data_IF_552359316292
#
_entry.id   IF_552359316292
#
_cell.length_a   1.000
_cell.length_b   1.000
_cell.length_c   1.000
_cell.angle_alpha   90.00
_cell.angle_beta   90.00
_cell.angle_gamma   90.00
#
_symmetry.space_group_name_H-M   'P 1'
#
loop_
_entity.id
_entity.type
_entity.pdbx_description
1 polymer ?
#
# COMPACT_ATOMS: atom_id res chain seq x y z
N UNK A 1 8.78 -2.54 -13.99
CA UNK A 1 7.81 -3.31 -14.93
C UNK A 1 6.16 -3.40 -14.89
N UNK A 2 6.04 -2.91 -16.37
CA UNK A 2 4.58 -2.26 -16.82
C UNK A 2 3.94 -3.85 -16.90
N UNK A 3 3.01 -4.19 -15.78
CA UNK A 3 1.72 -5.37 -16.59
C UNK A 3 1.17 -4.27 -17.77
N UNK A 4 1.31 -4.75 -18.92
CA UNK A 4 0.45 -4.06 -20.02
C UNK A 4 -1.25 -4.83 -19.39
N UNK A 5 -1.51 -4.04 -19.64
CA UNK A 5 -3.63 -4.05 -18.81
C UNK A 5 -3.94 -3.83 -17.82
N UNK A 6 -2.62 -3.74 -16.74
CA UNK A 6 -3.32 -3.13 -15.45
C UNK A 6 -2.12 -1.50 -15.12
N UNK A 7 -2.54 -0.59 -15.66
CA UNK A 7 -1.77 0.78 -15.45
C UNK A 7 -1.74 0.63 -13.33
N UNK A 8 -0.73 0.06 -13.36
CA UNK A 8 -0.40 1.09 -11.97
C UNK A 8 1.25 1.01 -12.03
N UNK A 9 1.58 2.22 -11.27
CA UNK A 9 3.21 2.22 -10.67
C UNK A 9 3.49 1.11 -9.53
N UNK A 10 4.83 0.70 -9.33
CA UNK A 10 5.24 0.42 -8.14
C UNK A 10 6.01 1.53 -7.79
N UNK A 11 6.15 1.58 -6.46
CA UNK A 11 6.59 2.89 -5.55
C UNK A 11 6.98 2.12 -4.02
N UNK A 12 8.38 2.34 -3.82
CA UNK A 12 8.60 1.75 -2.18
C UNK A 12 9.17 3.27 -1.63
N UNK A 13 8.16 3.91 -1.15
CA UNK A 13 8.13 4.91 -0.52
C UNK A 13 9.24 4.88 0.87
N UNK A 14 9.86 3.70 1.53
CA UNK A 14 10.52 3.53 2.25
C UNK A 14 11.01 2.25 2.51
N UNK A 15 12.56 1.61 2.97
CA UNK A 15 13.00 0.57 2.44
C UNK A 15 12.07 -0.68 3.52
N UNK A 16 10.71 -0.27 4.03
CA UNK A 16 10.31 -1.80 4.88
C UNK A 16 8.81 -1.51 3.82
N UNK A 17 8.61 -0.84 3.51
CA UNK A 17 7.38 -0.39 2.66
C UNK A 17 7.23 -0.47 0.79
N UNK A 18 6.64 -1.13 -0.28
CA UNK A 18 6.26 -1.33 -1.40
C UNK A 18 5.32 -0.86 -1.49
N UNK A 19 4.37 -0.38 -2.59
CA UNK A 19 3.20 0.31 -2.72
C UNK A 19 2.63 0.06 -4.55
N UNK A 20 1.69 -0.33 -4.99
CA UNK A 20 0.84 -0.35 -6.10
C UNK A 20 0.14 0.27 -5.69
N UNK A 21 0.30 1.43 -6.74
CA UNK A 21 -0.63 2.72 -7.33
C UNK A 21 -1.29 2.72 -8.32
N UNK A 22 -2.75 3.09 -8.32
CA UNK A 22 -3.63 3.45 -9.18
C UNK A 22 -4.60 4.02 -9.52
N UNK A 23 -5.10 4.76 -10.48
CA UNK A 23 -6.22 5.23 -10.15
C UNK A 23 -7.49 5.18 -8.99
N UNK A 24 -7.58 3.28 -9.30
CA UNK A 24 -8.48 3.06 -9.03
C UNK A 24 -8.61 2.14 -7.29
N UNK A 25 -7.34 1.67 -7.36
CA UNK A 25 -7.02 0.71 -6.85
C UNK A 25 -5.26 0.83 -5.96
N UNK A 26 -5.43 0.46 -4.54
CA UNK A 26 -4.07 1.37 -3.97
C UNK A 26 -3.53 -0.11 -2.98
N UNK A 27 -2.66 -1.02 -3.20
CA UNK A 27 -2.07 -1.47 -2.17
C UNK A 27 -0.82 -1.06 -1.22
N UNK A 28 -0.77 -1.46 -0.31
CA UNK A 28 0.23 -1.31 0.39
C UNK A 28 0.84 -2.53 1.45
N UNK A 29 1.97 -2.75 1.16
CA UNK A 29 2.62 -3.74 1.56
C UNK A 29 3.66 -3.63 2.72
N UNK A 30 3.55 -3.61 3.48
CA UNK A 30 4.62 -3.37 4.54
C UNK A 30 5.15 -4.12 5.89
N UNK A 31 6.58 -4.52 6.03
CA UNK A 31 7.16 -5.09 6.82
C UNK A 31 7.15 -4.67 8.32
N UNK A 32 6.81 -5.23 9.14
CA UNK A 32 6.89 -4.69 10.67
C UNK A 32 6.92 -5.83 11.93
N UNK A 33 7.86 -5.99 12.42
CA UNK A 33 8.75 -6.97 13.61
C UNK A 33 7.83 -8.49 13.05
N UNK A 34 8.56 -8.64 11.66
CA UNK A 34 8.51 -10.12 10.87
C UNK A 34 7.52 -10.25 11.09
N UNK A 35 6.15 -9.30 10.57
CA UNK A 35 4.93 -9.01 9.94
C UNK A 35 5.00 -8.63 8.71
N UNK A 36 4.49 -9.16 7.53
CA UNK A 36 4.08 -8.94 6.58
C UNK A 36 2.45 -8.03 6.80
N UNK A 37 2.05 -6.28 6.24
CA UNK A 37 1.07 -6.07 6.86
C UNK A 37 0.89 -6.18 5.18
N UNK A 38 -0.79 -6.43 4.58
CA UNK A 38 -1.27 -6.28 3.36
C UNK A 38 -2.40 -5.07 3.23
N UNK A 39 -2.32 -3.70 2.77
CA UNK A 39 -3.36 -3.23 2.84
C UNK A 39 -3.88 -2.75 0.88
N UNK A 40 -5.12 -3.23 0.86
CA UNK A 40 -5.47 -2.83 -0.37
C UNK A 40 -7.12 -1.96 0.18
N UNK A 41 -7.04 -0.81 -0.61
CA UNK A 41 -8.13 -0.12 -0.96
C UNK A 41 -8.53 0.15 -2.11
N UNK A 42 -10.01 -0.04 -2.43
CA UNK A 42 -10.69 -0.64 -4.04
C UNK A 42 -11.67 1.05 -3.72
N UNK A 43 -11.60 1.33 -5.03
CA UNK A 43 -13.28 1.88 -4.99
C UNK A 43 -13.34 3.49 -4.30
N UNK A 44 -12.79 3.52 -3.42
CA UNK A 44 -12.57 5.05 -2.35
C UNK A 44 -12.15 6.38 -3.23
N UNK A 45 -12.79 7.55 -3.28
CA UNK A 45 -11.93 8.91 -3.38
C UNK A 45 -10.72 8.75 -2.08
N UNK A 46 -9.33 9.25 -3.00
CA UNK A 46 -8.29 9.35 -2.02
C UNK A 46 -7.61 7.86 -1.78
N UNK A 47 -8.01 6.74 -2.30
CA UNK A 47 -7.14 5.21 -2.04
C UNK A 47 -5.90 5.26 -1.46
N UNK A 48 -4.90 5.74 -2.46
CA UNK A 48 -3.96 6.07 -1.63
C UNK A 48 -3.73 6.41 -0.53
N UNK A 49 -3.78 7.75 0.16
CA UNK A 49 -4.08 8.08 1.82
C UNK A 49 -4.78 7.07 2.13
N UNK A 50 -5.93 6.68 2.00
CA UNK A 50 -6.78 5.49 2.90
C UNK A 50 -5.97 4.36 3.08
N UNK A 51 -5.15 4.08 2.10
CA UNK A 51 -4.21 2.54 2.06
C UNK A 51 -3.14 2.97 3.17
N UNK A 52 -2.35 4.92 3.20
CA UNK A 52 -1.48 4.42 4.07
C UNK A 52 -2.13 5.15 5.36
N UNK A 53 -2.85 5.16 5.65
CA UNK A 53 -3.29 5.59 6.92
C UNK A 53 -3.65 4.13 7.51
N UNK A 54 -4.14 3.64 6.81
CA UNK A 54 -4.57 2.18 7.43
C UNK A 54 -3.32 1.22 7.90
N UNK A 55 -2.64 1.64 6.92
CA UNK A 55 -1.12 0.38 7.23
C UNK A 55 -0.46 1.36 8.30
N UNK A 56 -0.60 2.87 8.34
CA UNK A 56 0.00 3.77 9.51
C UNK A 56 -0.77 3.08 10.69
N UNK A 57 -1.89 3.31 11.19
CA UNK A 57 -2.89 2.47 12.22
C UNK A 57 -2.67 0.86 12.27
N UNK A 58 -2.62 0.16 11.58
CA UNK A 58 -2.03 -1.27 11.71
C UNK A 58 -0.64 -0.90 12.73
N UNK A 59 0.46 -0.71 11.94
CA UNK A 59 1.73 -0.34 12.38
C UNK A 59 1.74 0.15 14.05
N UNK A 60 1.29 1.14 14.14
CA UNK A 60 0.64 1.57 15.43
C UNK A 60 0.43 0.73 16.45
N UNK A 61 -0.36 -0.19 16.72
CA UNK A 61 -0.74 -0.88 17.07
C UNK A 61 -0.19 -2.67 17.24
N UNK A 62 1.09 -2.51 16.65
CA UNK A 62 1.85 -3.28 16.85
C UNK A 62 3.05 -3.17 17.51
N UNK A 63 3.25 -2.23 18.49
CA UNK A 63 3.93 -1.37 19.46
C UNK A 63 4.25 -2.40 20.84
#
# INVERSE_FOLDING_TARGET
MQAKHYDFTIAQPNPSTVALKSDRWNVMYRLQSSVLIDVAVLGLPQSEQTANAVVDAITDRMK
#
